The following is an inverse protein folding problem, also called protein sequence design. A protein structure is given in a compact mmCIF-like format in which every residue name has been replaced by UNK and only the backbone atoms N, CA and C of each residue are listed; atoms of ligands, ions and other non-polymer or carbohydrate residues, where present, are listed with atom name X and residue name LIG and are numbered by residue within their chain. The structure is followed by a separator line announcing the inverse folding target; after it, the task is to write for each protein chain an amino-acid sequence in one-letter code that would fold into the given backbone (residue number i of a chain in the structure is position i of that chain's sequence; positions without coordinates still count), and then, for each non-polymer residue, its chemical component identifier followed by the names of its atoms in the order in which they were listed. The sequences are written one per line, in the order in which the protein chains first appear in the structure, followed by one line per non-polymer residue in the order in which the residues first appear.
data_IF_510974313569
#
_entry.id   IF_510974313569
#
_cell.length_a   1.000
_cell.length_b   1.000
_cell.length_c   1.000
_cell.angle_alpha   90.00
_cell.angle_beta   90.00
_cell.angle_gamma   90.00
#
_symmetry.space_group_name_H-M   'P 1'
#
loop_
_entity.id
_entity.type
_entity.pdbx_description
1 polymer ?
#
# COMPACT_ATOMS: atom_id res chain seq x y z
N UNK A 1 -20.83 -15.81 15.68
CA UNK A 1 -20.51 -14.97 16.52
C UNK A 1 -18.30 -14.52 16.02
N UNK A 2 -18.11 -15.38 16.13
CA UNK A 2 -16.60 -14.89 15.58
C UNK A 2 -16.20 -15.23 14.48
N UNK A 3 -17.17 -15.58 13.59
CA UNK A 3 -17.46 -15.28 11.95
C UNK A 3 -17.78 -14.23 11.69
N UNK A 4 -18.88 -13.44 12.69
CA UNK A 4 -19.41 -12.00 11.93
C UNK A 4 -18.47 -11.10 12.28
N UNK A 5 -17.55 -11.36 13.28
CA UNK A 5 -16.18 -10.43 13.84
C UNK A 5 -15.48 -10.33 12.80
N UNK A 6 -15.09 -11.43 12.19
CA UNK A 6 -13.70 -11.78 11.06
C UNK A 6 -14.57 -11.62 10.18
N UNK A 7 -15.82 -11.69 10.00
CA UNK A 7 -16.08 -10.89 8.54
C UNK A 7 -16.22 -9.24 8.15
N UNK A 8 -16.78 -8.80 9.68
CA UNK A 8 -16.47 -7.14 9.34
C UNK A 8 -14.72 -6.75 9.68
N UNK A 9 -13.82 -8.02 9.89
CA UNK A 9 -12.67 -6.99 10.36
C UNK A 9 -11.87 -7.21 8.82
N UNK A 10 -13.00 -8.34 8.24
CA UNK A 10 -11.73 -8.58 6.94
C UNK A 10 -12.84 -7.75 5.38
N UNK A 11 -14.00 -7.39 5.95
CA UNK A 11 -14.42 -6.41 4.80
C UNK A 11 -13.94 -5.17 4.10
N UNK A 12 -13.43 -5.07 3.21
CA UNK A 12 -12.58 -3.72 2.59
C UNK A 12 -13.36 -2.67 2.87
N UNK A 13 -12.37 -1.41 2.80
CA UNK A 13 -13.21 -0.72 3.64
C UNK A 13 -13.38 0.46 2.71
N UNK A 14 -14.25 0.16 1.78
CA UNK A 14 -14.74 0.91 0.80
C UNK A 14 -15.41 2.56 1.22
N UNK A 15 -14.76 3.07 2.24
CA UNK A 15 -15.22 4.26 2.74
C UNK A 15 -15.56 5.36 2.23
N UNK A 16 -16.77 5.67 1.27
CA UNK A 16 -16.87 6.85 0.40
C UNK A 16 -16.71 7.67 0.66
N UNK A 17 -16.36 9.14 0.01
CA UNK A 17 -16.22 10.29 0.92
C UNK A 17 -15.14 10.69 1.81
N UNK A 18 -14.97 9.79 2.91
CA UNK A 18 -13.66 9.53 3.80
C UNK A 18 -12.43 9.50 3.34
N UNK A 19 -11.68 11.14 2.94
CA UNK A 19 -10.69 11.11 2.59
C UNK A 19 -9.34 11.11 3.55
N UNK A 20 -9.74 11.28 4.95
CA UNK A 20 -9.07 11.04 6.09
C UNK A 20 -8.17 9.63 6.42
N UNK A 21 -9.42 8.64 6.51
CA UNK A 21 -9.83 7.38 6.43
C UNK A 21 -8.95 6.21 5.21
N UNK A 22 -9.03 7.01 3.98
CA UNK A 22 -8.49 6.64 2.52
C UNK A 22 -6.99 6.99 2.79
N UNK A 23 -6.72 8.43 3.60
CA UNK A 23 -5.27 8.62 3.23
C UNK A 23 -4.27 7.63 4.20
N UNK A 24 -5.02 7.43 5.44
CA UNK A 24 -4.01 6.65 6.56
C UNK A 24 -4.32 5.38 6.12
N UNK A 25 -5.18 4.71 5.71
CA UNK A 25 -4.73 3.73 5.43
C UNK A 25 -4.31 3.21 4.12
N UNK A 26 -3.71 3.97 3.02
CA UNK A 26 -3.12 4.05 2.02
C UNK A 26 -1.30 4.23 2.68
N UNK A 27 -1.30 5.02 3.45
CA UNK A 27 0.05 5.49 4.42
C UNK A 27 0.52 4.26 4.74
N UNK A 28 -0.92 3.84 5.62
CA UNK A 28 -0.30 2.24 6.55
C UNK A 28 0.14 1.27 5.76
N UNK A 29 -0.40 1.40 4.77
CA UNK A 29 -0.08 0.11 3.30
C UNK A 29 1.51 0.70 3.10
N UNK A 30 2.06 1.36 2.50
CA UNK A 30 3.16 1.72 2.48
C UNK A 30 4.09 1.30 3.89
N UNK A 31 3.84 2.13 5.02
CA UNK A 31 4.83 2.18 6.06
C UNK A 31 4.63 0.98 6.94
N UNK A 32 3.35 0.36 7.07
CA UNK A 32 3.44 -1.04 7.70
C UNK A 32 3.74 -2.20 7.43
N UNK A 33 3.35 -1.85 5.92
CA UNK A 33 3.86 -3.53 5.38
C UNK A 33 4.73 -3.10 4.27
N UNK A 34 4.94 -2.08 3.44
CA UNK A 34 5.61 -2.28 2.47
C UNK A 34 7.03 -2.19 3.12
N UNK A 35 7.44 -1.38 3.77
CA UNK A 35 8.69 -0.69 4.36
C UNK A 35 9.37 -1.88 4.82
N UNK A 36 8.44 -3.05 6.24
CA UNK A 36 9.43 -4.13 7.23
C UNK A 36 9.13 -5.18 5.82
N UNK A 37 8.48 -5.32 4.51
CA UNK A 37 8.35 -6.45 3.72
C UNK A 37 9.84 -6.57 2.93
N UNK A 38 10.21 -5.32 2.94
CA UNK A 38 11.14 -4.56 1.95
C UNK A 38 12.29 -5.41 2.56
N UNK A 39 12.65 -4.91 3.87
CA UNK A 39 13.78 -5.07 4.29
C UNK A 39 14.16 -6.24 4.62
N UNK A 40 12.64 -7.21 4.89
CA UNK A 40 12.31 -8.70 5.53
C UNK A 40 13.55 -9.08 3.73
N UNK A 41 12.82 -9.17 2.50
CA UNK A 41 13.04 -9.64 1.22
C UNK A 41 14.30 -9.35 0.69
N UNK A 42 15.00 -8.12 1.26
CA UNK A 42 16.40 -8.04 0.31
C UNK A 42 17.27 -8.58 1.83
N UNK A 43 17.13 -8.47 3.59
CA UNK A 43 17.52 -9.52 3.68
C UNK A 43 17.82 -11.47 3.70
N UNK A 44 16.75 -11.60 3.55
CA UNK A 44 16.64 -12.69 2.19
C UNK A 44 17.27 -12.88 1.28
N UNK A 45 18.10 -12.29 0.66
CA UNK A 45 18.85 -12.10 -0.71
C UNK A 45 18.41 -11.60 -1.66
N UNK A 46 17.33 -11.09 -1.80
CA UNK A 46 16.31 -10.21 -3.56
C UNK A 46 16.99 -8.83 -3.08
N UNK A 47 17.39 -8.77 -4.73
CA UNK A 47 17.97 -7.59 -5.12
C UNK A 47 17.11 -5.95 -4.32
N UNK A 48 17.65 -5.45 -4.70
CA UNK A 48 16.99 -3.71 -4.12
C UNK A 48 16.18 -3.52 -5.35
N UNK A 49 16.92 -3.84 -6.35
CA UNK A 49 15.65 -3.41 -8.13
C UNK A 49 14.57 -4.11 -7.76
N UNK A 50 14.50 -5.36 -7.56
CA UNK A 50 13.31 -6.53 -7.43
C UNK A 50 12.33 -6.07 -6.30
N UNK A 51 13.08 -5.65 -5.58
CA UNK A 51 12.11 -5.86 -3.95
C UNK A 51 10.85 -5.41 -4.18
N UNK A 52 10.71 -3.93 -4.48
CA UNK A 52 9.39 -3.70 -4.48
C UNK A 52 7.92 -4.24 -5.42
N UNK A 53 8.86 -4.88 -6.35
CA UNK A 53 7.98 -5.18 -7.62
C UNK A 53 7.48 -6.81 -6.56
N UNK A 54 8.49 -7.53 -6.15
CA UNK A 54 8.20 -8.98 -5.46
C UNK A 54 7.10 -8.61 -4.26
N UNK A 55 7.61 -7.26 -3.18
CA UNK A 55 6.74 -7.10 -2.32
C UNK A 55 5.04 -6.87 -3.03
N UNK A 56 4.78 -5.66 -3.91
CA UNK A 56 3.47 -5.69 -4.14
C UNK A 56 2.94 -7.18 -4.50
N UNK A 57 3.33 -7.87 -5.04
CA UNK A 57 3.19 -9.31 -5.68
C UNK A 57 2.84 -10.60 -4.69
N UNK A 58 3.74 -10.07 -3.84
CA UNK A 58 3.60 -11.10 -2.55
C UNK A 58 2.47 -10.74 -1.75
N UNK A 59 1.74 -9.52 -1.43
CA UNK A 59 1.25 -8.50 -0.86
C UNK A 59 -0.22 -8.66 -2.01
N UNK A 60 -0.26 -8.55 -2.95
CA UNK A 60 -1.71 -8.91 -3.51
C UNK A 60 -1.91 -10.03 -4.05
N UNK A 61 -1.16 -11.11 -4.26
CA UNK A 61 -1.40 -12.37 -4.60
C UNK A 61 -1.87 -13.26 -2.72
N UNK A 62 -1.12 -13.02 -2.17
CA UNK A 62 -1.11 -13.48 -0.88
C UNK A 62 -1.86 -12.78 0.22
N UNK A 63 -2.25 -11.62 0.54
CA UNK A 63 -2.94 -11.02 1.09
C UNK A 63 -3.81 -10.86 0.19
N UNK A 64 -4.24 -10.14 -0.38
CA UNK A 64 -5.74 -9.25 -1.14
C UNK A 64 -5.94 -10.91 -1.89
N UNK A 65 -5.86 -11.64 -2.12
CA UNK A 65 -6.30 -12.69 -2.98
C UNK A 65 -6.70 -14.20 -2.27
N UNK A 66 -5.67 -14.40 -1.67
CA UNK A 66 -5.69 -15.71 -0.88
C UNK A 66 -6.40 -15.16 0.90
N UNK A 67 -5.62 -14.38 1.57
CA UNK A 67 -5.83 -14.51 3.08
C UNK A 67 -7.25 -13.44 2.85
N UNK A 68 -7.75 -12.25 2.54
CA UNK A 68 -8.57 -11.24 2.71
C UNK A 68 -9.57 -11.65 1.60
N UNK A 69 -9.58 -12.01 0.29
CA UNK A 69 -10.47 -12.21 -0.80
C UNK A 69 -11.19 -11.14 -1.34
N UNK A 70 -10.30 -10.13 -1.22
CA UNK A 70 -10.98 -8.53 -1.56
C UNK A 70 -11.59 -8.58 -3.09
N UNK A 71 -13.09 -8.57 -3.11
CA UNK A 71 -13.77 -8.61 -3.77
C UNK A 71 -13.64 -7.70 -4.93
N UNK A 72 -13.07 -6.68 -4.72
CA UNK A 72 -12.68 -5.42 -5.87
C UNK A 72 -11.17 -5.45 -6.04
N UNK A 73 -10.74 -5.73 -7.77
CA UNK A 73 -9.00 -5.57 -7.90
C UNK A 73 -9.00 -4.35 -7.57
N UNK A 74 -9.41 -3.52 -8.35
CA UNK A 74 -9.40 -1.81 -8.24
C UNK A 74 -8.32 -1.48 -6.88
N UNK A 75 -9.48 -1.78 -5.88
CA UNK A 75 -8.79 -1.08 -4.89
C UNK A 75 -7.47 -2.04 -4.29
N UNK A 76 -7.30 -3.11 -4.44
CA UNK A 76 -6.38 -4.10 -4.11
C UNK A 76 -4.96 -3.78 -4.83
N UNK A 77 -5.31 -3.17 -5.80
CA UNK A 77 -4.40 -2.73 -7.10
C UNK A 77 -3.55 -1.34 -6.15
N UNK A 78 -4.43 -0.37 -6.07
CA UNK A 78 -4.09 0.67 -5.10
C UNK A 78 -3.11 0.28 -3.71
N UNK A 79 -3.98 -0.63 -2.47
CA UNK A 79 -3.16 -0.96 -1.69
C UNK A 79 -1.56 -1.80 -2.02
N UNK A 80 -1.64 -2.57 -2.86
CA UNK A 80 -0.68 -2.99 -3.60
C UNK A 80 1.09 -1.97 -4.05
N UNK A 81 0.28 -0.94 -4.94
CA UNK A 81 1.10 0.05 -5.25
C UNK A 81 1.09 1.01 -3.92
N UNK A 82 0.79 0.84 -3.34
CA UNK A 82 1.53 1.98 -1.52
C UNK A 82 2.25 1.06 -1.36
N UNK A 83 2.25 -0.34 -1.08
CA UNK A 83 2.83 -1.00 -0.33
C UNK A 83 4.05 -1.65 -1.19
N UNK A 84 4.02 -1.30 -2.69
CA UNK A 84 5.62 -1.30 -3.65
C UNK A 84 6.39 0.34 -3.72
N UNK A 85 5.22 0.86 -3.19
CA UNK A 85 6.08 2.90 -2.93
C UNK A 85 6.77 3.04 -1.36
N UNK A 86 6.09 2.36 -0.63
CA UNK A 86 6.83 1.98 0.68
C UNK A 86 8.04 0.99 0.66
N UNK A 87 7.90 -0.27 0.12
CA UNK A 87 9.26 -0.69 -0.19
C UNK A 87 9.83 -0.04 -1.19
N UNK A 88 9.87 0.88 -2.13
CA UNK A 88 10.33 1.37 -3.05
C UNK A 88 11.38 3.01 -1.97
N UNK A 89 10.80 3.26 -1.41
CA UNK A 89 11.32 4.39 -0.58
C UNK A 89 12.57 3.36 0.53
N UNK A 90 12.66 2.36 0.97
CA UNK A 90 13.58 1.49 1.73
C UNK A 90 14.40 0.94 0.71
N UNK A 91 14.38 0.45 -0.59
CA UNK A 91 15.06 0.15 -1.25
C UNK A 91 15.95 1.11 -1.91
N UNK A 92 15.56 2.72 -1.95
CA UNK A 92 16.03 3.56 -2.27
C UNK A 92 16.99 3.84 -1.61
N UNK A 93 16.25 4.25 0.06
CA UNK A 93 17.43 4.56 0.98
C UNK A 93 18.74 3.52 1.20
N UNK A 94 18.66 2.33 1.40
CA UNK A 94 19.21 1.51 1.08
C UNK A 94 20.76 1.08 -0.24
N UNK A 95 20.03 1.78 -1.31
CA UNK A 95 20.79 1.72 -2.43
C UNK A 95 21.55 3.25 -2.47
N UNK A 96 21.15 4.28 -2.20
CA UNK A 96 21.38 5.82 -2.13
C UNK A 96 21.51 6.38 -1.38
N UNK A 97 21.10 5.85 -0.16
CA UNK A 97 20.82 6.51 1.21
C UNK A 97 19.78 7.97 1.80
N UNK A 98 19.91 8.71 1.87
CA UNK A 98 19.21 9.84 2.50
C UNK A 98 18.61 10.00 0.97
N UNK A 99 19.32 10.38 -0.04
CA UNK A 99 18.73 10.80 -1.31
C UNK A 99 17.90 9.91 -1.75
N UNK A 100 18.17 8.89 -1.76
CA UNK A 100 17.28 7.59 -2.05
C UNK A 100 15.91 7.46 -1.03
N UNK A 101 15.76 7.60 -0.19
CA UNK A 101 14.10 7.86 0.47
C UNK A 101 13.98 9.06 -0.02
N UNK A 102 14.47 10.09 0.30
CA UNK A 102 13.77 11.50 -0.13
C UNK A 102 13.04 11.39 -1.47
N UNK A 103 14.01 10.36 -2.83
CA UNK A 103 13.26 10.37 -4.03
C UNK A 103 11.82 9.35 -3.92
N UNK A 104 12.23 8.50 -3.08
CA UNK A 104 11.11 7.45 -2.72
C UNK A 104 9.99 7.81 -1.91
N UNK A 105 9.81 9.07 -1.21
CA UNK A 105 8.85 9.59 -1.05
C UNK A 105 8.09 10.93 -1.42
N UNK A 106 9.22 11.71 -2.40
CA UNK A 106 8.90 12.50 -3.11
C UNK A 106 7.59 11.85 -4.49
N UNK A 107 8.05 10.86 -4.75
CA UNK A 107 7.81 9.87 -5.32
C UNK A 107 6.13 9.05 -5.21
N UNK A 108 5.90 9.15 -3.78
CA UNK A 108 5.16 8.61 -3.31
C UNK A 108 3.44 9.44 -2.97
N UNK A 109 4.54 10.80 -2.67
CA UNK A 109 3.47 11.75 -1.99
C UNK A 109 2.60 12.08 -3.38
N UNK A 110 2.21 12.08 -4.44
CA UNK A 110 1.56 12.53 -5.57
C UNK A 110 0.23 11.49 -5.51
N UNK A 111 0.88 10.39 -5.44
CA UNK A 111 -0.04 8.88 -5.34
C UNK A 111 -1.33 9.03 -4.28
N UNK A 112 -0.52 9.26 -3.30
CA UNK A 112 -1.33 9.99 -1.56
C UNK A 112 -2.24 10.83 -2.29
N UNK A 113 -1.80 12.02 -2.59
CA UNK A 113 -2.88 13.50 -3.24
C UNK A 113 -3.55 12.93 -3.61
N UNK A 114 -3.49 11.92 -5.21
CA UNK A 114 -4.25 11.29 -6.09
C UNK A 114 -5.48 10.33 -5.48
N UNK A 115 -5.31 9.78 -4.19
CA UNK A 115 -6.13 8.83 -3.62
C UNK A 115 -7.42 10.23 -2.84
N UNK A 116 -7.22 10.51 -2.18
CA UNK A 116 -7.18 12.25 -1.52
C UNK A 116 -8.23 12.99 -2.45
N UNK A 117 -7.79 13.45 -3.50
CA UNK A 117 -8.59 13.89 -4.17
C UNK A 117 -9.79 13.47 -5.24
N UNK A 118 -9.80 12.31 -5.23
CA UNK A 118 -10.83 11.20 -6.25
C UNK A 118 -11.71 10.75 -4.70
N UNK A 119 -11.59 10.93 -3.66
CA UNK A 119 -11.99 11.15 -2.56
C UNK A 119 -13.39 12.08 -2.42
N UNK A 120 -12.64 13.56 -2.29
CA UNK A 120 -13.05 14.77 -2.18
C UNK A 120 -13.78 15.03 -3.79
N UNK A 121 -13.68 14.58 -4.99
CA UNK A 121 -14.52 14.82 -6.01
C UNK A 121 -15.88 14.26 -5.80
N UNK A 122 -15.72 13.11 -5.38
CA UNK A 122 -16.67 12.15 -5.19
C UNK A 122 -17.43 12.63 -4.11
N UNK A 123 -17.31 14.04 -3.57
CA UNK A 123 -18.42 14.60 -2.72
C UNK A 123 -19.01 15.94 -3.10
N UNK A 124 -18.13 16.51 -4.49
CA UNK A 124 -18.76 17.73 -5.12
C UNK A 124 -20.36 17.19 -6.22
N UNK A 125 -20.13 15.97 -6.63
CA UNK A 125 -21.10 15.47 -7.18
C UNK A 125 -23.01 15.50 -7.12
N UNK A 126 -22.75 16.03 -6.14
CA UNK A 126 -24.39 16.29 -5.29
C UNK A 126 -24.82 17.84 -5.30
#
# INVERSE_FOLDING_TARGET
MIDHILDTLLEADSQPRDWYAGLTTAAGHGVLVGMPAALALHGLGLSLALTPLAVALIYFLGWERLIQKGQDIADSLVDAVHVALGAGIIAGALAFGFWGAVAGFAAWAPVLMAGVWRRLACSSSN
#
